data_IF_317669168832
#
_entry.id   IF_317669168832
#
_cell.length_a   1.000
_cell.length_b   1.000
_cell.length_c   1.000
_cell.angle_alpha   90.00
_cell.angle_beta   90.00
_cell.angle_gamma   90.00
#
_symmetry.space_group_name_H-M   'P 1'
#
loop_
_entity.id
_entity.type
_entity.pdbx_description
1 polymer ?
#
# COMPACT_ATOMS: atom_id res chain seq x y z
N UNK A 1 16.19 -28.51 -5.28
CA UNK A 1 15.97 -27.55 -3.88
C UNK A 1 14.75 -26.90 -4.17
N UNK A 2 13.29 -26.79 -3.49
CA UNK A 2 12.35 -26.03 -4.19
C UNK A 2 13.26 -24.79 -3.79
N UNK A 3 12.30 -23.19 -4.64
CA UNK A 3 12.47 -22.52 -4.21
C UNK A 3 11.32 -21.30 -3.69
N UNK A 4 11.59 -20.69 -2.04
CA UNK A 4 10.06 -20.29 -1.89
C UNK A 4 9.83 -18.80 -2.81
N UNK A 5 8.57 -18.97 -3.46
CA UNK A 5 8.72 -17.70 -3.96
C UNK A 5 7.26 -16.74 -3.13
N UNK A 6 7.62 -15.11 -2.80
CA UNK A 6 6.61 -14.60 -2.42
C UNK A 6 5.90 -13.72 -2.94
N UNK A 7 5.78 -13.95 -4.46
CA UNK A 7 5.01 -13.43 -5.21
C UNK A 7 3.01 -12.97 -4.83
N UNK A 8 2.72 -13.76 -4.02
CA UNK A 8 1.30 -13.33 -3.81
C UNK A 8 1.37 -12.60 -2.52
N UNK A 9 2.25 -12.90 -1.85
CA UNK A 9 1.84 -12.52 -0.30
C UNK A 9 2.57 -10.95 -0.17
N UNK A 10 3.53 -10.56 -0.87
CA UNK A 10 3.94 -9.33 -1.52
C UNK A 10 2.08 -8.81 -2.33
N UNK A 11 1.98 -8.89 -3.25
CA UNK A 11 0.60 -8.53 -4.02
C UNK A 11 -0.53 -7.95 -2.90
N UNK A 12 -0.50 -9.15 -1.74
CA UNK A 12 -1.56 -8.94 -1.09
C UNK A 12 -1.62 -8.11 0.08
N UNK A 13 0.05 -8.04 0.47
CA UNK A 13 0.36 -6.91 0.92
C UNK A 13 0.04 -5.32 0.56
N UNK A 14 0.52 -5.08 -0.40
CA UNK A 14 0.35 -3.76 -1.51
C UNK A 14 -0.69 -3.65 -2.33
N UNK A 15 -2.20 -4.58 -2.10
CA UNK A 15 -3.58 -4.47 -2.08
C UNK A 15 -4.16 -3.69 -0.69
N UNK A 16 -3.55 -4.95 0.00
CA UNK A 16 -4.52 -3.68 1.75
C UNK A 16 -3.92 -2.37 1.66
N UNK A 17 -2.98 -2.00 1.46
CA UNK A 17 -2.58 -0.55 1.54
C UNK A 17 -3.16 0.26 0.64
N UNK A 18 -3.10 -0.30 -0.64
CA UNK A 18 -4.47 0.43 -1.68
C UNK A 18 -5.31 0.60 -0.92
N UNK A 19 -5.97 -0.16 -0.31
CA UNK A 19 -7.34 -0.14 -0.25
C UNK A 19 -7.67 0.79 1.16
N UNK A 20 -6.36 1.41 2.05
CA UNK A 20 -6.78 1.84 3.10
C UNK A 20 -6.22 3.07 2.12
N UNK A 21 -5.58 3.48 1.18
CA UNK A 21 -5.36 5.05 0.30
C UNK A 21 -6.36 5.28 -0.50
N UNK A 22 -7.74 4.66 -0.42
CA UNK A 22 -9.11 4.84 -1.34
C UNK A 22 -9.66 6.34 -1.11
N UNK A 23 -10.23 6.94 -2.30
CA UNK A 23 -10.16 8.77 -1.71
C UNK A 23 -8.94 9.51 -1.75
N UNK A 24 -8.06 9.00 -1.77
CA UNK A 24 -6.55 10.27 -1.92
C UNK A 24 -6.54 10.62 -3.36
N UNK A 25 -6.25 12.02 -3.47
CA UNK A 25 -6.16 12.64 -4.85
C UNK A 25 -4.95 12.12 -5.59
N UNK A 26 -5.31 12.29 -6.89
CA UNK A 26 -4.39 11.47 -8.20
C UNK A 26 -3.89 10.35 -7.54
N UNK A 27 -2.21 10.42 -7.62
CA UNK A 27 -1.04 9.10 -7.85
C UNK A 27 -1.39 8.79 -6.21
N UNK A 28 -1.83 8.81 -5.38
CA UNK A 28 -1.65 8.39 -3.61
C UNK A 28 -2.86 7.77 -3.68
N UNK A 29 -3.61 7.45 -4.79
CA UNK A 29 -5.08 6.37 -4.43
C UNK A 29 -4.29 4.86 -5.04
N UNK A 30 -3.12 4.96 -6.30
CA UNK A 30 -3.45 4.31 -7.84
C UNK A 30 -1.97 3.71 -7.45
N UNK A 31 -1.07 4.60 -6.84
CA UNK A 31 0.53 4.09 -7.32
C UNK A 31 1.06 3.84 -5.68
N UNK A 32 1.53 2.73 -5.61
CA UNK A 32 2.41 1.90 -4.20
C UNK A 32 3.10 3.00 -3.61
N UNK A 33 4.01 3.46 -3.74
CA UNK A 33 5.06 3.65 -3.77
C UNK A 33 4.67 5.33 -2.69
N UNK A 34 3.60 5.87 -3.39
CA UNK A 34 3.14 7.01 -3.18
C UNK A 34 1.79 6.96 -2.37
N UNK A 35 1.02 5.76 -2.58
CA UNK A 35 0.05 5.55 -1.53
C UNK A 35 0.74 5.16 -0.27
N UNK A 36 1.59 4.34 0.26
CA UNK A 36 2.27 3.80 1.39
C UNK A 36 2.56 5.57 1.99
N UNK A 37 3.23 6.25 1.81
CA UNK A 37 3.66 7.36 2.22
C UNK A 37 2.79 8.14 2.81
N UNK A 38 1.47 8.64 1.54
CA UNK A 38 0.36 9.77 2.37
C UNK A 38 -0.22 8.58 3.39
N UNK A 39 -0.37 7.20 3.27
CA UNK A 39 -1.70 6.72 4.36
C UNK A 39 -0.56 6.57 5.36
N UNK A 40 0.87 6.59 5.71
CA UNK A 40 1.43 6.61 6.96
C UNK A 40 1.69 8.01 7.58
N UNK A 41 1.31 9.21 7.09
CA UNK A 41 1.60 10.51 7.43
C UNK A 41 -0.21 10.52 7.53
N UNK A 42 -0.57 9.85 6.91
CA UNK A 42 -2.77 10.00 6.94
C UNK A 42 -2.62 9.56 8.79
N UNK A 43 -2.01 8.54 9.03
CA UNK A 43 -2.09 8.21 10.22
C UNK A 43 -1.57 8.92 11.52
N UNK A 44 -0.28 9.28 11.31
CA UNK A 44 0.21 10.16 12.03
C UNK A 44 -0.77 11.46 12.41
N UNK A 45 -1.52 11.69 11.81
CA UNK A 45 -2.65 12.73 11.91
C UNK A 45 -3.73 12.54 12.27
N UNK A 46 -4.02 11.06 12.25
CA UNK A 46 -5.64 10.90 12.84
C UNK A 46 -5.10 10.84 14.60
N UNK A 47 -3.75 10.49 14.82
CA UNK A 47 -3.72 10.74 16.26
C UNK A 47 -3.49 11.84 16.49
#
# INVERSE_FOLDING_TARGET
MPRSVNTVASRARRKKMLKAAKGYWGRRSNVWTVAKNAVEKGWTYAY
#
